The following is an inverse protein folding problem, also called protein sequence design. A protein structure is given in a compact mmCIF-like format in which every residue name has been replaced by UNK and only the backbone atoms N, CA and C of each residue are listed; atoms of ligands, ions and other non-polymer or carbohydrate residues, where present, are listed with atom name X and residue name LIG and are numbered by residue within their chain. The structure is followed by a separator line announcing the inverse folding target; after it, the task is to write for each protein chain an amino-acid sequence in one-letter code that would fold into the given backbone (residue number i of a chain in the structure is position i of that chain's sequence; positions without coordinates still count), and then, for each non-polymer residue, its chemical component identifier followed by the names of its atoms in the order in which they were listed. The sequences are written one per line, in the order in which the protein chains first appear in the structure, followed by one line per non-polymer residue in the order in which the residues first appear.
data_IF_763755133738
#
_entry.id   IF_763755133738
#
_cell.length_a   1.000
_cell.length_b   1.000
_cell.length_c   1.000
_cell.angle_alpha   90.00
_cell.angle_beta   90.00
_cell.angle_gamma   90.00
#
_symmetry.space_group_name_H-M   'P 1'
#
loop_
_entity.id
_entity.type
_entity.pdbx_description
1 polymer ?
#
# COMPACT_ATOMS: atom_id res chain seq x y z
N UNK A 1 20.25 -30.05 28.80
CA UNK A 1 20.65 -29.30 27.17
C UNK A 1 21.40 -29.83 26.68
N UNK A 2 21.25 -31.13 25.92
CA UNK A 2 22.44 -32.16 25.03
C UNK A 2 23.54 -31.56 24.27
N UNK A 3 24.90 -31.41 24.05
CA UNK A 3 25.54 -31.08 23.44
C UNK A 3 25.41 -30.73 21.83
N UNK A 4 24.33 -31.90 21.39
CA UNK A 4 23.95 -31.93 19.69
C UNK A 4 22.57 -31.47 19.80
N UNK A 5 21.85 -30.72 20.00
CA UNK A 5 21.03 -29.70 20.52
C UNK A 5 21.26 -28.23 19.67
N UNK A 6 22.54 -28.28 20.64
CA UNK A 6 23.50 -26.85 21.11
C UNK A 6 23.83 -26.55 19.78
N UNK A 7 24.66 -27.49 19.24
CA UNK A 7 24.96 -27.56 17.58
C UNK A 7 23.88 -27.26 16.70
N UNK A 8 22.91 -27.83 16.47
CA UNK A 8 21.41 -27.72 15.72
C UNK A 8 21.21 -26.42 15.92
N UNK A 9 21.20 -25.42 16.73
CA UNK A 9 20.55 -24.77 16.83
C UNK A 9 21.49 -23.58 16.71
N UNK A 10 22.56 -23.54 17.06
CA UNK A 10 23.90 -23.32 15.99
C UNK A 10 23.40 -22.98 14.53
N UNK A 11 23.44 -24.00 13.71
CA UNK A 11 23.35 -24.77 12.84
C UNK A 11 22.17 -23.81 12.03
N UNK A 12 20.93 -23.77 12.65
CA UNK A 12 20.11 -23.50 12.62
C UNK A 12 20.04 -21.98 12.33
N UNK A 13 20.49 -21.27 13.39
CA UNK A 13 20.65 -19.81 13.40
C UNK A 13 21.57 -19.24 12.26
N UNK A 14 22.79 -19.76 11.57
CA UNK A 14 23.82 -19.33 10.83
C UNK A 14 23.01 -19.08 9.27
N UNK A 15 21.81 -20.80 9.39
CA UNK A 15 20.53 -20.79 8.20
C UNK A 15 20.23 -19.40 8.09
N UNK A 16 19.48 -19.63 8.87
CA UNK A 16 18.63 -18.35 8.72
C UNK A 16 18.98 -16.66 8.74
N UNK A 17 20.54 -16.57 9.01
CA UNK A 17 21.26 -15.47 8.91
C UNK A 17 21.60 -15.04 7.47
N UNK A 18 22.38 -15.98 6.78
CA UNK A 18 22.62 -16.87 5.25
C UNK A 18 21.43 -16.32 4.55
N UNK A 19 20.35 -17.29 4.83
CA UNK A 19 19.33 -16.31 4.52
C UNK A 19 18.72 -15.25 4.33
N UNK A 20 18.75 -14.64 4.78
CA UNK A 20 18.48 -12.69 5.31
C UNK A 20 19.13 -12.07 4.65
N UNK A 21 20.47 -12.53 4.31
CA UNK A 21 21.77 -11.86 3.90
C UNK A 21 21.20 -11.63 2.07
N UNK A 22 21.00 -13.50 2.04
CA UNK A 22 20.61 -13.47 0.41
C UNK A 22 19.54 -12.62 0.04
N UNK A 23 18.15 -12.21 0.79
CA UNK A 23 17.11 -11.82 0.46
C UNK A 23 17.51 -10.31 0.58
N UNK A 24 18.13 -9.68 1.33
CA UNK A 24 18.54 -8.18 1.66
C UNK A 24 19.22 -7.98 -0.26
N UNK A 25 19.93 -9.21 -0.69
CA UNK A 25 20.74 -8.75 -1.91
C UNK A 25 19.86 -8.80 -3.25
N UNK A 26 18.55 -9.69 -2.78
CA UNK A 26 17.79 -9.93 -3.66
C UNK A 26 16.44 -8.95 -3.91
N UNK A 27 16.22 -8.10 -2.88
CA UNK A 27 15.23 -7.42 -2.42
C UNK A 27 15.22 -6.05 -3.03
N UNK A 28 14.33 -5.50 -3.79
CA UNK A 28 14.48 -3.94 -4.29
C UNK A 28 14.23 -2.93 -3.69
N UNK A 29 15.31 -1.58 -3.51
CA UNK A 29 15.65 -1.40 -2.49
C UNK A 29 14.76 -0.54 -1.99
N UNK A 30 13.57 -0.36 -2.93
CA UNK A 30 11.93 0.07 -2.35
C UNK A 30 11.66 -0.93 -1.36
N UNK A 31 11.67 -2.20 -1.59
CA UNK A 31 11.00 -2.84 -0.60
C UNK A 31 11.93 -3.29 0.67
N UNK A 32 13.31 -3.01 0.35
CA UNK A 32 13.92 -2.91 1.97
C UNK A 32 13.68 -2.29 2.76
N UNK A 33 13.03 -1.19 1.93
CA UNK A 33 13.41 0.31 2.51
C UNK A 33 12.15 0.29 3.57
N UNK A 34 10.74 -0.54 2.84
CA UNK A 34 9.60 -0.33 3.67
C UNK A 34 9.50 -1.77 4.50
N UNK A 35 10.30 -2.44 4.12
CA UNK A 35 10.39 -3.71 5.45
C UNK A 35 11.16 -3.32 6.66
N UNK A 36 12.22 -2.84 6.27
CA UNK A 36 12.67 -2.19 7.57
C UNK A 36 11.85 -0.66 7.97
N UNK A 37 11.12 0.08 7.81
CA UNK A 37 10.60 0.91 8.18
C UNK A 37 9.52 0.19 9.29
N UNK A 38 8.51 -0.86 8.41
CA UNK A 38 7.62 -1.52 9.29
C UNK A 38 8.06 -2.46 10.36
N UNK A 39 9.43 -2.96 10.42
CA UNK A 39 10.26 -3.24 11.48
C UNK A 39 10.38 -2.64 12.58
N UNK A 40 10.62 -1.29 12.29
CA UNK A 40 10.45 -0.26 13.26
C UNK A 40 9.18 0.05 14.20
N UNK A 41 8.22 -0.05 12.99
CA UNK A 41 6.69 0.27 13.65
C UNK A 41 6.16 -0.87 14.82
N UNK A 42 7.07 -2.34 14.16
CA UNK A 42 6.78 -3.26 15.01
C UNK A 42 7.41 -3.52 16.34
N UNK A 43 8.60 -2.81 16.44
CA UNK A 43 9.40 -3.08 17.55
C UNK A 43 8.62 -1.90 18.64
N UNK A 44 8.76 -0.99 17.58
CA UNK A 44 7.78 0.19 18.92
C UNK A 44 6.88 -0.43 19.91
N UNK A 45 6.21 -0.69 18.80
CA UNK A 45 4.57 -1.21 19.01
C UNK A 45 4.49 -2.26 20.16
N UNK A 46 5.59 -3.45 19.95
CA UNK A 46 6.13 -4.04 20.91
C UNK A 46 6.74 -3.45 22.39
N UNK A 47 7.64 -2.28 22.60
CA UNK A 47 7.86 -1.67 23.52
C UNK A 47 6.84 -0.94 24.03
N UNK A 48 5.55 -0.48 23.89
CA UNK A 48 4.60 -0.34 24.31
C UNK A 48 3.62 -1.84 24.70
N UNK A 49 4.17 -2.93 25.04
CA UNK A 49 3.56 -4.05 25.10
C UNK A 49 3.81 -4.23 26.20
N UNK A 50 2.88 -4.86 27.14
CA UNK A 50 3.77 -6.11 28.20
C UNK A 50 4.34 -6.93 28.24
N UNK A 51 5.77 -7.32 27.21
CA UNK A 51 5.98 -8.30 27.07
C UNK A 51 7.13 -8.47 27.83
N UNK A 52 7.52 -9.92 27.57
CA UNK A 52 8.96 -10.16 28.82
C UNK A 52 10.08 -10.05 27.77
N UNK A 53 11.34 -9.22 28.51
CA UNK A 53 12.26 -8.91 27.54
C UNK A 53 13.07 -9.92 26.71
N UNK A 54 12.46 -11.37 26.94
CA UNK A 54 13.25 -11.77 26.27
C UNK A 54 12.62 -12.77 25.47
N UNK A 55 11.40 -12.05 25.21
CA UNK A 55 10.76 -12.29 23.73
C UNK A 55 10.16 -11.17 23.39
N UNK A 56 10.41 -9.90 23.66
CA UNK A 56 10.00 -8.74 23.00
C UNK A 56 10.10 -8.55 21.78
N UNK A 57 10.94 -8.81 21.23
CA UNK A 57 11.15 -8.46 20.14
C UNK A 57 11.11 -9.96 18.75
N UNK A 58 10.67 -11.18 19.49
CA UNK A 58 10.18 -12.44 19.40
C UNK A 58 8.97 -12.25 18.25
N UNK A 59 9.01 -12.78 16.98
CA UNK A 59 8.00 -12.68 16.29
C UNK A 59 7.22 -14.11 16.31
N UNK A 60 5.97 -13.90 17.21
CA UNK A 60 5.00 -15.39 16.60
C UNK A 60 4.11 -14.60 16.10
N UNK A 61 3.74 -15.73 15.60
CA UNK A 61 2.02 -15.79 14.86
C UNK A 61 0.83 -14.50 15.41
N UNK A 62 0.57 -15.11 16.81
CA UNK A 62 -0.49 -14.27 17.28
C UNK A 62 -0.14 -13.11 17.61
N UNK A 63 1.48 -12.44 17.99
CA UNK A 63 1.81 -10.97 18.19
C UNK A 63 2.24 -10.51 16.66
N UNK A 64 2.03 -10.91 15.52
CA UNK A 64 2.14 -10.63 14.20
C UNK A 64 0.92 -10.54 13.83
N UNK A 65 0.03 -11.68 14.30
CA UNK A 65 -1.86 -10.48 13.74
C UNK A 65 -2.14 -10.26 14.65
N UNK A 66 -1.92 -9.90 15.74
CA UNK A 66 -2.38 -8.65 16.54
C UNK A 66 -1.51 -7.08 16.25
N UNK A 67 -0.56 -7.05 15.43
CA UNK A 67 0.27 -5.91 15.27
C UNK A 67 -0.64 -5.65 14.10
N UNK A 68 -0.79 -6.95 12.73
CA UNK A 68 -1.34 -6.43 11.68
C UNK A 68 -2.79 -5.96 11.52
N UNK A 69 -3.59 -6.27 12.60
CA UNK A 69 -4.52 -5.83 12.63
C UNK A 69 -4.95 -4.35 13.01
N UNK A 70 -4.21 -4.43 14.21
CA UNK A 70 -3.92 -2.78 14.51
C UNK A 70 -3.78 -2.02 14.08
N UNK A 71 -2.85 -2.27 12.86
CA UNK A 71 -1.84 -1.62 12.73
C UNK A 71 -1.97 -1.28 10.78
N UNK A 72 -2.64 -2.18 9.94
CA UNK A 72 -2.97 -2.73 8.73
C UNK A 72 -4.37 -2.07 8.22
N UNK A 73 -5.17 -2.53 9.25
CA UNK A 73 -7.05 -2.36 9.16
C UNK A 73 -7.22 -1.24 10.04
N UNK A 74 -6.59 -0.80 11.37
CA UNK A 74 -6.41 0.07 11.74
C UNK A 74 -6.42 1.80 10.90
N UNK A 75 -5.09 1.72 10.42
CA UNK A 75 -4.44 2.96 9.68
C UNK A 75 -5.83 3.17 8.27
N UNK A 76 -6.26 1.83 8.00
CA UNK A 76 -6.68 1.97 6.34
C UNK A 76 -8.30 2.76 6.54
N UNK A 77 -8.65 2.46 7.96
CA UNK A 77 -10.22 2.80 8.30
C UNK A 77 -10.02 4.06 8.75
N UNK A 78 -8.77 5.13 9.19
CA UNK A 78 -8.61 6.22 9.68
C UNK A 78 -7.98 7.01 8.12
N UNK A 79 -7.69 6.24 7.50
CA UNK A 79 -7.28 6.95 6.22
C UNK A 79 -8.63 6.67 4.78
N UNK A 80 -9.10 6.03 5.29
CA UNK A 80 -10.76 6.15 4.69
C UNK A 80 -12.08 7.26 5.72
N UNK A 81 -11.41 7.33 6.47
CA UNK A 81 -12.16 8.27 7.36
C UNK A 81 -11.69 9.87 6.83
N UNK A 82 -10.70 10.24 7.22
CA UNK A 82 -9.92 11.23 6.11
C UNK A 82 -10.32 11.62 5.03
N UNK A 83 -10.15 10.82 4.34
CA UNK A 83 -10.68 10.53 2.65
C UNK A 83 -12.20 11.46 2.61
N UNK A 84 -12.89 10.49 3.52
CA UNK A 84 -14.34 11.12 3.57
C UNK A 84 -14.30 12.48 3.93
N UNK A 85 -13.72 12.57 4.91
CA UNK A 85 -13.91 14.21 5.44
C UNK A 85 -13.35 14.95 4.56
N UNK A 86 -12.37 15.03 3.46
CA UNK A 86 -11.80 15.38 2.98
C UNK A 86 -12.70 16.13 1.29
N UNK A 87 -13.98 15.01 1.25
CA UNK A 87 -15.21 15.27 1.03
C UNK A 87 -16.62 16.20 0.57
N UNK A 88 -16.45 16.03 2.20
CA UNK A 88 -17.67 16.30 3.03
C UNK A 88 -17.12 18.26 2.83
N UNK A 89 -16.25 18.50 3.14
CA UNK A 89 -15.72 19.93 2.62
C UNK A 89 -15.33 20.53 1.85
N UNK A 90 -15.70 19.90 0.59
CA UNK A 90 -15.92 20.51 -0.88
C UNK A 90 -17.34 20.85 -1.54
N UNK A 91 -18.02 21.04 -0.67
CA UNK A 91 -19.77 21.22 -0.18
C UNK A 91 -20.35 20.28 -1.52
N UNK A 92 -21.38 20.21 -1.87
CA UNK A 92 -22.09 19.70 -2.86
C UNK A 92 -22.41 20.15 -4.72
N UNK A 93 -21.33 21.06 -4.07
CA UNK A 93 -21.07 22.03 -5.80
C UNK A 93 -19.75 21.70 -6.16
N UNK A 94 -19.47 20.75 -5.96
CA UNK A 94 -17.73 20.71 -6.51
C UNK A 94 -17.96 19.74 -7.87
N UNK A 95 -19.02 19.91 -8.35
CA UNK A 95 -20.00 19.59 -9.36
C UNK A 95 -19.71 20.67 -10.71
N UNK A 96 -19.18 21.84 -10.22
CA UNK A 96 -19.15 23.17 -10.75
C UNK A 96 -17.39 23.85 -10.16
N UNK A 97 -16.27 22.68 -10.19
CA UNK A 97 -15.11 23.24 -10.56
C UNK A 97 -14.79 23.61 -11.95
N UNK A 98 -14.61 25.23 -12.62
CA UNK A 98 -14.49 25.47 -13.49
C UNK A 98 -14.33 24.60 -15.12
N UNK A 99 -15.03 23.86 -15.22
CA UNK A 99 -15.17 22.98 -16.89
C UNK A 99 -16.58 22.97 -16.99
N UNK A 100 -16.86 23.73 -17.96
CA UNK A 100 -18.25 24.02 -18.81
C UNK A 100 -18.99 24.79 -18.63
N UNK A 101 -18.98 26.22 -18.59
CA UNK A 101 -19.98 27.18 -18.89
C UNK A 101 -21.24 26.75 -19.68
N UNK A 102 -22.26 27.32 -19.14
CA UNK A 102 -22.99 26.40 -19.89
C UNK A 102 -23.18 26.65 -21.32
N UNK A 103 -22.51 27.63 -21.76
CA UNK A 103 -21.93 27.75 -23.12
C UNK A 103 -21.63 26.73 -23.96
N UNK A 104 -20.68 26.26 -23.51
CA UNK A 104 -19.94 24.97 -23.56
C UNK A 104 -20.51 23.28 -23.49
N UNK A 105 -21.55 23.41 -23.41
CA UNK A 105 -22.45 22.50 -23.17
C UNK A 105 -22.58 22.05 -24.80
N UNK A 106 -23.51 23.27 -25.21
CA UNK A 106 -23.73 22.67 -26.55
C UNK A 106 -22.36 22.32 -27.61
N UNK A 107 -21.24 23.09 -27.67
CA UNK A 107 -20.26 22.29 -28.49
C UNK A 107 -19.90 20.82 -27.81
N UNK A 108 -20.21 20.59 -26.76
CA UNK A 108 -19.27 19.08 -26.76
C UNK A 108 -20.41 18.58 -26.88
N UNK A 109 -21.77 18.87 -26.79
CA UNK A 109 -23.34 17.92 -27.31
C UNK A 109 -23.73 17.62 -28.71
N UNK A 110 -22.25 18.83 -29.44
CA UNK A 110 -22.44 18.78 -31.03
C UNK A 110 -21.62 17.59 -31.19
N UNK A 111 -19.81 18.06 -30.58
CA UNK A 111 -18.90 17.22 -31.33
C UNK A 111 -19.51 15.87 -30.84
N UNK A 112 -20.26 15.03 -30.06
CA UNK A 112 -20.44 13.90 -29.81
C UNK A 112 -22.09 13.65 -30.81
N UNK A 113 -22.90 14.02 -31.16
CA UNK A 113 -23.68 14.34 -32.16
C UNK A 113 -23.40 14.47 -33.47
N UNK A 114 -22.77 15.00 -33.98
CA UNK A 114 -22.56 15.52 -35.64
C UNK A 114 -21.16 14.95 -35.57
N UNK A 115 -20.50 13.96 -34.97
CA UNK A 115 -19.39 12.75 -35.48
C UNK A 115 -19.85 11.58 -35.33
N UNK A 116 -20.52 11.36 -36.41
CA UNK A 116 -21.79 10.15 -37.07
C UNK A 116 -22.22 10.58 -38.22
N UNK A 117 -21.30 10.90 -39.15
CA UNK A 117 -21.19 10.55 -40.62
C UNK A 117 -19.93 11.22 -41.00
N UNK A 118 -19.01 10.70 -41.01
CA UNK A 118 -17.84 10.50 -42.48
C UNK A 118 -17.51 8.54 -42.39
N UNK A 119 -17.93 7.74 -42.27
CA UNK A 119 -17.21 6.65 -43.06
C UNK A 119 -18.17 7.13 -44.59
N UNK A 120 -16.45 7.25 -45.05
CA UNK A 120 -16.70 7.05 -46.95
C UNK A 120 -15.43 7.84 -47.19
N UNK A 121 -14.14 7.18 -47.24
CA UNK A 121 -13.32 7.14 -48.23
C UNK A 121 -13.76 6.92 -49.45
N UNK A 122 -13.61 8.08 -50.81
CA UNK A 122 -13.53 7.91 -51.72
C UNK A 122 -13.35 9.45 -52.51
N UNK A 123 -11.97 9.59 -52.93
CA UNK A 123 -11.20 10.71 -53.70
C UNK A 123 -10.21 10.22 -53.80
N UNK A 124 -9.62 9.32 -54.77
CA UNK A 124 -8.34 9.15 -55.45
C UNK A 124 -9.00 9.36 -57.26
N UNK A 125 -8.90 10.88 -57.46
CA UNK A 125 -8.84 10.55 -58.88
C UNK A 125 -8.05 9.68 -59.96
N UNK A 126 -8.39 9.29 -61.21
CA UNK A 126 -7.79 9.03 -62.49
C UNK A 126 -9.42 9.08 -63.34
#
# INVERSE_FOLDING_TARGET
MSEEESCMNIRLGESCLQMYERALVISPANTARTCKSKQIEFKKWCEDQAFSDLTRFTVIGPKLHQFLNQFVIGDQNDIKRKKRKMFADRGSDALLDGYTTNDQIPCISTYFWTAGRDYGTNIISV
#
